data_IF_366598021695
#
_entry.id   IF_366598021695
#
_cell.length_a   1.000
_cell.length_b   1.000
_cell.length_c   1.000
_cell.angle_alpha   90.00
_cell.angle_beta   90.00
_cell.angle_gamma   90.00
#
_symmetry.space_group_name_H-M   'P 1'
#
loop_
_entity.id
_entity.type
_entity.pdbx_description
1 polymer ?
#
# COMPACT_ATOMS: atom_id res chain seq x y z
N UNK A 1 -2.74 -1.52 -11.77
CA UNK A 1 -3.42 -0.66 -10.18
C UNK A 1 -3.08 -2.22 -9.13
N UNK A 2 -2.04 -1.76 -8.17
CA UNK A 2 -1.40 -3.22 -6.99
C UNK A 2 -2.39 -2.77 -5.75
N UNK A 3 -3.69 -3.36 -5.93
CA UNK A 3 -3.87 -3.82 -4.60
C UNK A 3 -3.82 -4.87 -3.84
N UNK A 4 -3.79 -5.15 -2.56
CA UNK A 4 -3.30 -6.28 -1.81
C UNK A 4 -4.82 -6.65 -0.94
N UNK A 5 -5.01 -8.10 -1.13
CA UNK A 5 -6.11 -8.44 -0.35
C UNK A 5 -5.25 -9.15 1.03
N UNK A 6 -5.99 -9.04 2.07
CA UNK A 6 -5.63 -9.97 3.62
C UNK A 6 -5.09 -10.70 3.33
N UNK A 7 -5.72 -12.12 2.21
CA UNK A 7 -5.29 -13.05 2.28
C UNK A 7 -4.00 -13.65 1.64
N UNK A 8 -3.16 -12.20 0.56
CA UNK A 8 -2.32 -12.27 -0.02
C UNK A 8 -1.05 -12.08 0.96
N UNK A 9 -1.73 -10.79 1.91
CA UNK A 9 -0.19 -10.79 2.76
C UNK A 9 -0.24 -11.55 3.60
N UNK A 10 -1.18 -12.55 4.04
CA UNK A 10 -1.40 -13.67 4.95
C UNK A 10 0.10 -15.04 4.41
N UNK A 11 0.05 -14.62 3.29
CA UNK A 11 0.70 -15.93 2.81
C UNK A 11 2.11 -14.81 2.50
N UNK A 12 2.56 -13.81 2.85
CA UNK A 12 4.07 -13.24 2.18
C UNK A 12 4.74 -13.55 3.70
N UNK A 13 6.24 -13.84 3.45
CA UNK A 13 6.96 -13.77 4.82
C UNK A 13 7.25 -12.16 5.40
N UNK A 14 7.76 -12.12 6.24
CA UNK A 14 8.39 -10.85 7.03
C UNK A 14 8.92 -9.91 5.76
N UNK A 15 9.97 -10.09 5.40
CA UNK A 15 10.65 -9.83 4.37
C UNK A 15 9.66 -9.45 2.92
N UNK A 16 8.83 -10.24 2.77
CA UNK A 16 7.87 -10.20 1.33
C UNK A 16 7.06 -8.67 1.70
N UNK A 17 7.06 -9.01 2.84
CA UNK A 17 5.52 -7.69 3.23
C UNK A 17 6.57 -6.24 4.03
N UNK A 18 7.81 -6.48 4.19
CA UNK A 18 8.54 -4.88 4.41
C UNK A 18 8.26 -4.84 2.88
N UNK A 19 9.43 -5.69 2.06
CA UNK A 19 9.58 -5.06 0.63
C UNK A 19 8.39 -4.21 -0.13
N UNK A 20 7.24 -5.11 0.35
CA UNK A 20 5.55 -4.65 -0.12
C UNK A 20 5.25 -3.64 -0.01
N UNK A 21 5.71 -3.30 1.16
CA UNK A 21 4.98 -1.80 1.73
C UNK A 21 6.26 -0.80 1.50
N UNK A 22 7.37 -0.91 1.17
CA UNK A 22 8.07 0.11 0.46
C UNK A 22 7.76 0.69 -0.74
N UNK A 23 7.16 -0.72 -1.65
CA UNK A 23 7.03 -0.64 -2.99
C UNK A 23 5.47 0.46 -3.02
N UNK A 24 4.73 0.15 -2.23
CA UNK A 24 3.40 0.89 -1.93
C UNK A 24 3.84 2.43 -1.59
N UNK A 25 4.70 2.20 -0.73
CA UNK A 25 4.86 3.98 0.11
C UNK A 25 5.67 4.33 -1.41
N UNK A 26 6.20 3.94 -2.28
CA UNK A 26 6.62 4.53 -3.19
C UNK A 26 5.83 5.41 -4.22
N UNK A 27 5.16 4.36 -4.61
CA UNK A 27 3.67 4.38 -5.73
C UNK A 27 2.89 5.18 -5.39
N UNK A 28 2.76 5.83 -3.69
CA UNK A 28 1.99 6.71 -2.73
C UNK A 28 2.63 7.95 -3.12
N UNK A 29 4.11 8.22 -3.18
CA UNK A 29 4.51 9.14 -3.39
C UNK A 29 4.48 9.87 -4.72
N UNK A 30 4.43 8.93 -5.84
CA UNK A 30 4.44 9.24 -6.65
C UNK A 30 3.08 9.54 -6.90
N UNK A 31 1.58 9.54 -6.63
CA UNK A 31 0.42 9.78 -7.03
C UNK A 31 0.05 11.04 -6.20
N UNK A 32 0.94 10.97 -4.93
CA UNK A 32 1.01 13.15 -4.27
C UNK A 32 1.56 14.05 -5.44
N UNK A 33 2.69 13.39 -5.89
CA UNK A 33 3.16 14.49 -6.99
C UNK A 33 2.82 14.86 -7.78
N UNK A 34 1.69 13.98 -8.60
CA UNK A 34 1.06 13.93 -9.32
C UNK A 34 -0.07 14.62 -9.14
N UNK A 35 -0.75 14.54 -7.97
CA UNK A 35 -1.74 15.31 -7.65
C UNK A 35 -1.62 16.63 -7.45
N UNK A 36 -0.51 17.17 -7.01
CA UNK A 36 0.14 18.76 -6.64
C UNK A 36 0.39 19.24 -7.57
N UNK A 37 1.07 18.57 -8.79
CA UNK A 37 1.35 19.00 -10.20
C UNK A 37 -0.28 19.39 -10.88
N UNK A 38 -1.52 18.94 -10.29
CA UNK A 38 -2.58 19.31 -10.95
C UNK A 38 -3.25 18.17 -11.94
N UNK A 39 -2.41 16.74 -11.68
CA UNK A 39 -3.02 15.90 -12.21
C UNK A 39 -4.59 15.61 -12.13
N UNK A 40 -5.14 14.67 -12.98
CA UNK A 40 -6.59 14.52 -13.64
C UNK A 40 -6.94 13.66 -12.46
N UNK A 41 -8.20 13.52 -11.88
CA UNK A 41 -9.13 12.82 -10.92
C UNK A 41 -9.20 11.60 -11.23
N UNK A 42 -8.68 11.07 -13.25
CA UNK A 42 -8.60 9.72 -12.69
C UNK A 42 -7.46 8.55 -11.54
N UNK A 43 -6.84 9.56 -11.14
CA UNK A 43 -5.84 8.75 -10.41
C UNK A 43 -6.46 8.60 -8.97
N UNK A 44 -7.63 9.64 -8.74
CA UNK A 44 -8.02 9.22 -7.28
C UNK A 44 -8.38 8.28 -6.84
N UNK A 45 -8.62 6.97 -7.27
CA UNK A 45 -8.74 5.63 -7.24
C UNK A 45 -8.06 5.21 -6.58
N UNK A 46 -6.87 5.44 -7.92
CA UNK A 46 -5.52 5.00 -7.23
C UNK A 46 -4.89 5.04 -5.71
N UNK A 47 -5.20 6.13 -5.58
CA UNK A 47 -4.58 7.10 -4.46
C UNK A 47 -5.04 6.21 -3.00
N UNK A 48 -6.97 6.59 -3.23
CA UNK A 48 -7.09 5.60 -1.97
C UNK A 48 -6.93 4.70 -1.99
N UNK A 49 -6.77 3.86 -2.86
CA UNK A 49 -6.19 1.92 -2.63
C UNK A 49 -5.24 1.70 -2.33
N UNK A 50 -3.86 2.72 -2.97
CA UNK A 50 -2.80 2.32 -2.52
C UNK A 50 -2.61 2.98 -0.46
N UNK A 51 -3.48 3.69 -0.54
CA UNK A 51 -3.55 4.26 1.47
C UNK A 51 -4.05 3.04 1.73
N UNK A 52 -5.02 2.41 1.16
CA UNK A 52 -5.98 1.12 2.22
C UNK A 52 -5.13 -0.45 2.23
N UNK A 53 -4.04 -0.07 1.19
CA UNK A 53 -3.08 -1.59 0.51
C UNK A 53 -1.97 -1.01 2.02
N UNK A 54 -1.40 -0.06 2.02
CA UNK A 54 -0.44 0.69 2.91
C UNK A 54 -0.76 -0.03 4.79
N UNK A 55 -2.06 0.57 4.75
CA UNK A 55 -3.10 0.42 6.26
C UNK A 55 -3.00 -1.04 6.49
N UNK A 56 -3.50 -2.07 5.75
CA UNK A 56 -4.04 -3.59 5.76
C UNK A 56 -2.28 -4.18 6.27
N UNK A 57 -1.91 -3.66 5.03
CA UNK A 57 -0.07 -4.73 5.47
C UNK A 57 0.74 -4.06 7.15
N UNK A 58 0.48 -3.12 7.15
CA UNK A 58 0.47 -2.49 8.48
C UNK A 58 0.17 -3.27 9.68
N UNK A 59 -1.28 -3.07 9.56
CA UNK A 59 -2.00 -3.74 11.05
C UNK A 59 -1.97 -5.41 10.41
N UNK A 60 -1.94 -6.11 9.57
CA UNK A 60 -1.47 -7.00 9.60
C UNK A 60 0.05 -7.84 10.47
N UNK A 61 0.74 -6.92 9.85
CA UNK A 61 2.83 -7.23 10.55
C UNK A 61 2.68 -6.48 11.97
N UNK A 62 1.36 -5.77 12.44
CA UNK A 62 1.35 -5.39 14.06
C UNK A 62 0.90 -6.05 14.58
N UNK A 63 -0.41 -7.32 14.26
CA UNK A 63 -0.67 -8.31 14.55
C UNK A 63 -0.20 -9.63 15.13
N UNK A 64 0.38 -9.63 13.85
CA UNK A 64 2.14 -10.80 14.06
C UNK A 64 2.96 -10.48 15.02
N UNK A 65 3.24 -9.24 15.39
CA UNK A 65 4.31 -9.19 16.11
C UNK A 65 3.44 -9.24 17.83
N UNK A 66 2.03 -9.12 18.02
CA UNK A 66 1.56 -9.16 19.10
C UNK A 66 0.91 -10.57 19.57
N UNK A 67 1.03 -11.56 18.76
CA UNK A 67 0.69 -12.96 19.24
C UNK A 67 1.81 -13.84 19.25
#
# INVERSE_FOLDING_TARGET
>A
MTHIKSRDIDQMNPEQKERRLLELKEELLQLRAQQALGGSSSDAGAYKQTRRSIARLLTKMSQETKE
#
